data_IF_448146901569
#
_entry.id   IF_448146901569
#
_cell.length_a   1.000
_cell.length_b   1.000
_cell.length_c   1.000
_cell.angle_alpha   90.00
_cell.angle_beta   90.00
_cell.angle_gamma   90.00
#
_symmetry.space_group_name_H-M   'P 1'
#
loop_
_entity.id
_entity.type
_entity.pdbx_description
1 polymer ?
#
# COMPACT_ATOMS: atom_id res chain seq x y z
N UNK A 1 9.12 10.31 24.24
CA UNK A 1 8.32 9.81 23.48
C UNK A 1 7.91 8.74 24.19
N UNK A 2 7.59 8.63 25.22
CA UNK A 2 6.49 7.79 26.18
C UNK A 2 5.45 8.67 26.29
N UNK A 3 5.37 9.95 26.51
CA UNK A 3 4.08 10.81 26.55
C UNK A 3 3.33 10.49 25.92
N UNK A 4 3.69 10.82 24.13
CA UNK A 4 2.78 11.16 23.30
C UNK A 4 1.59 9.98 23.07
N UNK A 5 2.36 8.65 23.52
CA UNK A 5 1.80 6.97 23.09
C UNK A 5 0.69 6.87 24.22
N UNK A 6 0.46 7.61 25.31
CA UNK A 6 -0.50 7.84 26.52
C UNK A 6 -1.61 8.55 25.76
N UNK A 7 -1.39 9.66 25.12
CA UNK A 7 -2.36 10.93 24.96
C UNK A 7 -3.12 10.27 23.87
N UNK A 8 -3.06 9.50 22.75
CA UNK A 8 -3.49 8.99 21.61
C UNK A 8 -4.94 7.81 22.57
N UNK A 9 -4.17 6.89 23.42
CA UNK A 9 -5.21 6.21 24.07
C UNK A 9 -6.14 6.65 24.69
N UNK A 10 -6.01 7.88 25.41
CA UNK A 10 -6.83 8.48 25.95
C UNK A 10 -8.19 9.46 24.86
N UNK A 11 -7.82 10.04 24.02
CA UNK A 11 -8.49 10.91 23.32
C UNK A 11 -9.21 9.66 21.97
N UNK A 12 -8.98 8.71 22.04
CA UNK A 12 -9.46 7.42 21.48
C UNK A 12 -10.74 7.03 22.08
N UNK A 13 -10.92 7.05 23.61
CA UNK A 13 -11.27 6.24 24.48
C UNK A 13 -12.64 7.89 24.67
N UNK A 14 -12.18 8.45 24.99
CA UNK A 14 -12.90 9.80 24.65
C UNK A 14 -13.81 9.65 23.63
N UNK A 15 -13.22 9.82 22.63
CA UNK A 15 -14.32 9.79 21.26
C UNK A 15 -15.20 8.74 21.57
N UNK A 16 -14.83 7.45 21.92
CA UNK A 16 -15.63 6.49 21.42
C UNK A 16 -16.82 6.20 22.69
N UNK A 17 -16.71 7.13 23.73
CA UNK A 17 -17.28 7.12 24.65
C UNK A 17 -18.41 8.31 24.92
N UNK A 18 -18.14 9.45 23.52
CA UNK A 18 -18.81 10.48 23.54
C UNK A 18 -19.48 10.69 22.60
N UNK A 19 -19.14 9.79 21.26
CA UNK A 19 -19.96 9.20 19.92
C UNK A 19 -20.96 8.87 19.65
N UNK A 20 -21.71 7.96 20.94
CA UNK A 20 -23.23 7.48 21.01
C UNK A 20 -24.05 8.64 21.70
N UNK A 21 -23.11 9.36 22.36
CA UNK A 21 -24.09 10.86 22.97
C UNK A 21 -23.71 11.80 22.80
N UNK A 22 -23.83 12.11 21.38
CA UNK A 22 -23.66 13.29 20.21
C UNK A 22 -25.18 13.16 19.45
N UNK A 23 -25.58 14.14 19.44
CA UNK A 23 -26.97 14.85 19.08
C UNK A 23 -26.70 14.60 17.58
N UNK A 24 -25.83 14.14 16.74
CA UNK A 24 -25.79 13.77 15.33
C UNK A 24 -25.41 12.58 15.11
N UNK A 25 -25.45 12.09 14.05
CA UNK A 25 -24.91 10.50 13.39
C UNK A 25 -23.49 10.81 12.76
N UNK A 26 -22.77 10.53 14.15
CA UNK A 26 -21.38 10.83 13.91
C UNK A 26 -20.82 9.24 13.86
N UNK A 27 -19.69 8.88 13.01
CA UNK A 27 -19.47 8.33 12.45
C UNK A 27 -18.21 8.25 13.01
N UNK A 28 -17.08 7.25 13.70
CA UNK A 28 -15.65 7.57 13.20
C UNK A 28 -14.62 6.26 12.58
N UNK A 29 -13.70 6.94 12.06
CA UNK A 29 -13.06 5.76 11.01
C UNK A 29 -11.59 6.08 11.67
N UNK A 30 -11.15 4.97 12.63
CA UNK A 30 -9.45 5.41 12.77
C UNK A 30 -9.12 4.05 12.33
N UNK A 31 -7.52 4.67 11.73
CA UNK A 31 -6.63 3.52 10.87
C UNK A 31 -5.45 3.96 11.94
N UNK A 32 -5.09 2.93 12.64
CA UNK A 32 -3.70 2.65 13.20
C UNK A 32 -3.08 1.38 12.73
N UNK A 33 -1.77 1.53 12.86
CA UNK A 33 -0.59 0.70 12.97
C UNK A 33 -0.79 -0.42 14.10
N UNK A 34 -0.91 -1.87 13.94
CA UNK A 34 -0.91 -2.82 15.40
C UNK A 34 0.27 -2.23 16.34
N UNK A 35 0.10 -0.94 16.70
CA UNK A 35 1.67 -1.20 18.04
C UNK A 35 0.49 -1.74 19.53
N UNK A 36 1.14 -2.77 19.89
CA UNK A 36 0.75 -3.74 21.23
C UNK A 36 0.58 -3.24 22.29
N UNK A 37 1.15 -1.63 22.46
CA UNK A 37 0.76 -1.15 23.46
C UNK A 37 -0.12 0.02 23.57
N UNK A 38 -0.93 0.18 22.29
CA UNK A 38 -1.98 1.06 21.60
C UNK A 38 -2.97 0.21 22.58
N UNK A 39 -3.25 -1.30 21.92
CA UNK A 39 -4.17 -2.21 22.05
C UNK A 39 -4.18 -2.59 23.46
N UNK A 40 -3.14 -2.83 24.12
CA UNK A 40 -3.21 -2.97 25.80
C UNK A 40 -4.10 -2.01 26.41
N UNK A 41 -3.66 -0.39 25.99
CA UNK A 41 -4.34 0.74 26.82
C UNK A 41 -5.62 1.09 26.59
N UNK A 42 -6.43 0.38 25.26
CA UNK A 42 -7.79 0.71 25.14
C UNK A 42 -8.51 -0.55 25.55
N UNK A 43 -7.72 -1.37 25.87
CA UNK A 43 -8.30 -2.43 26.41
C UNK A 43 -8.49 -2.48 28.01
N UNK A 44 -7.71 -2.30 28.25
CA UNK A 44 -7.27 -1.50 29.91
C UNK A 44 -8.60 0.05 30.41
N UNK A 45 -8.62 0.58 29.39
CA UNK A 45 -9.60 1.53 29.38
C UNK A 45 -10.90 1.18 29.35
N UNK A 46 -11.20 -0.22 29.36
CA UNK A 46 -12.95 -0.99 28.91
C UNK A 46 -13.59 -0.58 27.56
N UNK A 47 -12.33 0.37 26.78
CA UNK A 47 -13.11 0.80 25.68
C UNK A 47 -13.31 0.02 24.47
N UNK A 48 -14.10 -0.89 24.21
CA UNK A 48 -14.41 -1.70 23.33
C UNK A 48 -14.83 -0.73 21.71
N UNK A 49 -13.67 -0.21 21.39
CA UNK A 49 -14.08 0.39 19.75
C UNK A 49 -14.52 -0.93 18.69
N UNK A 50 -15.68 -0.08 17.84
CA UNK A 50 -16.99 -0.71 17.21
C UNK A 50 -16.49 -2.00 16.75
N UNK A 51 -17.66 -2.97 16.75
CA UNK A 51 -17.77 -4.08 16.82
C UNK A 51 -17.07 -4.86 15.08
N UNK A 52 -16.68 -4.11 14.27
CA UNK A 52 -15.54 -4.29 12.88
C UNK A 52 -14.18 -3.57 13.22
N UNK A 53 -13.27 -4.59 13.29
CA UNK A 53 -11.84 -4.38 13.29
C UNK A 53 -11.67 -4.37 11.91
N UNK A 54 -10.79 -3.43 11.14
CA UNK A 54 -10.76 -4.41 9.53
C UNK A 54 -8.97 -4.18 9.54
N UNK A 55 -8.37 -5.38 9.91
CA UNK A 55 -7.03 -5.75 9.86
C UNK A 55 -6.69 -5.21 8.34
N UNK A 56 -6.21 -4.67 7.66
CA UNK A 56 -5.72 -4.52 6.42
C UNK A 56 -4.53 -5.54 6.18
N UNK A 57 -4.03 -6.49 6.31
CA UNK A 57 -2.86 -7.72 6.34
C UNK A 57 -3.26 -8.88 5.85
N UNK A 58 -4.86 -9.18 6.64
CA UNK A 58 -5.39 -9.98 6.10
C UNK A 58 -6.48 -10.03 4.97
N UNK A 59 -6.30 -8.86 4.39
CA UNK A 59 -7.60 -9.14 2.93
C UNK A 59 -6.10 -9.64 2.11
N UNK A 60 -7.51 -10.71 1.30
CA UNK A 60 -6.84 -11.47 0.53
C UNK A 60 -5.90 -11.70 -0.10
N UNK A 61 -4.88 -11.71 -0.53
CA UNK A 61 -3.63 -11.17 -1.21
C UNK A 61 -3.59 -10.57 -2.93
N UNK A 62 -4.66 -11.68 -3.61
CA UNK A 62 -5.57 -11.32 -5.03
C UNK A 62 -6.25 -10.02 -5.26
N UNK A 63 -6.91 -9.70 -3.93
CA UNK A 63 -7.54 -8.65 -4.37
C UNK A 63 -6.50 -7.29 -4.00
N UNK A 64 -5.42 -7.35 -2.97
CA UNK A 64 -4.40 -6.45 -2.97
C UNK A 64 -3.88 -6.65 -4.27
N UNK A 65 -3.59 -7.57 -4.69
CA UNK A 65 -2.23 -7.57 -6.28
C UNK A 65 -3.26 -7.12 -7.59
N UNK A 66 -4.42 -7.20 -7.20
CA UNK A 66 -5.06 -6.79 -8.03
C UNK A 66 -5.69 -4.62 -8.33
N UNK A 67 -5.49 -4.52 -7.00
CA UNK A 67 -5.56 -3.14 -6.79
C UNK A 67 -4.51 -2.36 -7.15
N UNK A 68 -3.52 -3.11 -6.88
CA UNK A 68 -1.66 -2.77 -7.38
C UNK A 68 -1.99 -2.68 -8.67
N UNK A 69 -2.28 -3.47 -9.37
CA UNK A 69 -2.32 -3.43 -11.03
C UNK A 69 -2.77 -2.99 -11.67
N UNK A 70 -3.95 -2.37 -11.17
CA UNK A 70 -4.91 -1.09 -11.48
C UNK A 70 -4.07 0.15 -11.40
N UNK A 71 -3.44 0.21 -10.27
CA UNK A 71 -2.96 1.32 -9.69
C UNK A 71 -1.88 1.58 -10.48
N UNK A 72 -0.77 0.70 -11.05
CA UNK A 72 0.45 0.27 -11.85
C UNK A 72 -0.32 0.78 -13.34
N UNK A 73 -1.36 0.04 -14.11
CA UNK A 73 -1.51 0.59 -15.32
C UNK A 73 -2.23 1.84 -15.11
N UNK A 74 -3.12 2.45 -14.44
CA UNK A 74 -3.63 3.59 -14.66
C UNK A 74 -2.02 5.13 -14.36
N UNK A 75 -0.95 4.89 -13.29
CA UNK A 75 -0.49 5.65 -13.43
C UNK A 75 0.84 5.81 -14.29
N UNK A 76 1.14 4.33 -15.24
CA UNK A 76 2.07 4.19 -16.14
C UNK A 76 1.51 4.25 -17.36
N UNK A 77 0.33 4.46 -17.48
CA UNK A 77 -0.37 4.76 -18.97
C UNK A 77 -0.21 6.25 -18.75
N UNK A 78 -0.61 6.87 -17.97
CA UNK A 78 -0.16 8.77 -17.43
C UNK A 78 1.10 8.87 -18.24
N UNK A 79 2.52 7.95 -17.71
CA UNK A 79 3.57 8.21 -17.90
C UNK A 79 3.50 8.04 -19.66
N UNK A 80 3.58 7.22 -20.23
CA UNK A 80 3.17 6.69 -21.61
C UNK A 80 2.96 7.90 -22.00
N UNK A 81 1.92 8.32 -21.56
CA UNK A 81 0.94 9.81 -22.50
C UNK A 81 2.15 11.37 -22.74
N UNK A 82 3.06 10.89 -21.25
CA UNK A 82 3.84 12.10 -21.29
C UNK A 82 4.90 12.30 -21.87
N UNK A 83 5.38 10.69 -22.08
CA UNK A 83 6.31 10.37 -22.85
C UNK A 83 6.31 10.02 -24.08
N UNK A 84 5.48 10.30 -24.96
CA UNK A 84 5.16 9.81 -26.53
C UNK A 84 6.04 9.55 -27.06
N UNK A 85 6.51 10.76 -26.92
CA UNK A 85 7.82 11.07 -28.23
C UNK A 85 8.87 9.91 -27.72
N UNK A 86 8.94 9.29 -26.41
CA UNK A 86 10.41 8.41 -26.13
C UNK A 86 9.64 7.00 -26.19
N UNK A 87 8.88 6.34 -25.82
CA UNK A 87 7.77 5.18 -25.73
C UNK A 87 7.15 4.64 -27.02
N UNK A 88 6.95 5.77 -27.68
CA UNK A 88 6.48 5.31 -29.08
C UNK A 88 4.96 4.69 -29.46
N UNK A 89 4.58 4.43 -30.11
CA UNK A 89 3.39 3.53 -30.12
C UNK A 89 2.89 1.96 -30.16
N UNK A 90 2.57 2.01 -28.88
CA UNK A 90 2.14 0.13 -28.93
C UNK A 90 1.67 0.49 -27.19
N UNK A 91 1.35 -1.29 -26.84
CA UNK A 91 0.97 -1.32 -25.71
C UNK A 91 2.28 -1.27 -24.92
N UNK A 92 2.25 0.02 -23.98
CA UNK A 92 3.31 0.32 -23.02
C UNK A 92 2.64 0.80 -21.60
N UNK A 93 3.31 0.09 -19.98
CA UNK A 93 3.85 -0.70 -20.40
C UNK A 93 3.20 -2.23 -20.70
N UNK A 94 4.03 -3.14 -20.66
CA UNK A 94 3.11 -4.32 -21.02
C UNK A 94 2.21 -5.36 -20.15
N UNK A 95 0.97 -5.74 -20.38
CA UNK A 95 0.29 -6.39 -18.55
C UNK A 95 1.11 -7.20 -17.98
N UNK A 96 2.56 -8.09 -19.08
CA UNK A 96 3.45 -9.01 -18.42
C UNK A 96 4.20 -7.94 -17.55
N UNK A 97 4.81 -6.71 -17.43
CA UNK A 97 5.46 -5.61 -16.99
C UNK A 97 4.16 -5.25 -15.94
N UNK A 98 3.16 -5.04 -15.69
CA UNK A 98 2.44 -4.96 -14.70
C UNK A 98 2.29 -5.81 -14.23
N UNK A 99 2.43 -6.82 -14.89
CA UNK A 99 2.08 -8.23 -13.70
C UNK A 99 3.60 -8.56 -12.66
N UNK A 100 4.30 -8.69 -13.37
CA UNK A 100 5.50 -8.48 -12.76
C UNK A 100 5.75 -7.43 -11.70
N UNK A 101 5.80 -6.69 -11.67
CA UNK A 101 5.37 -5.05 -11.12
C UNK A 101 4.53 -5.36 -9.34
N UNK A 102 3.61 -5.76 -10.10
CA UNK A 102 2.64 -6.09 -8.75
C UNK A 102 3.08 -7.30 -8.21
N UNK A 103 3.81 -8.39 -8.94
CA UNK A 103 4.00 -9.52 -7.50
C UNK A 103 5.18 -8.64 -6.94
N UNK A 104 6.14 -7.94 -7.61
CA UNK A 104 7.37 -7.18 -6.70
C UNK A 104 6.85 -7.01 -5.41
N UNK A 105 5.61 -6.57 -5.86
CA UNK A 105 5.31 -5.07 -4.56
C UNK A 105 4.68 -6.07 -3.29
N UNK A 106 4.90 -7.16 -3.47
CA UNK A 106 4.50 -7.57 -2.48
C UNK A 106 3.51 -7.32 -1.04
N UNK A 107 2.20 -7.23 -2.10
CA UNK A 107 1.06 -6.43 -1.39
C UNK A 107 1.09 -4.82 -0.80
N UNK A 108 2.28 -4.31 -0.72
CA UNK A 108 2.67 -2.90 -0.59
C UNK A 108 2.33 -1.90 -1.64
N UNK A 109 1.80 -1.04 -1.63
CA UNK A 109 1.11 0.36 -2.70
C UNK A 109 2.11 1.12 -2.40
N UNK A 110 3.07 1.38 -1.10
CA UNK A 110 4.09 2.07 -1.48
C UNK A 110 5.08 1.92 -2.29
N UNK A 111 5.53 0.20 -2.50
CA UNK A 111 6.62 0.24 -3.59
C UNK A 111 6.06 0.42 -5.03
N UNK A 112 4.94 -0.14 -5.36
CA UNK A 112 4.17 0.19 -6.40
C UNK A 112 4.63 1.56 -6.86
N UNK A 113 4.29 2.88 -5.89
CA UNK A 113 3.93 4.20 -6.04
C UNK A 113 5.65 4.45 -6.32
N UNK A 114 6.78 3.91 -5.45
CA UNK A 114 7.95 4.21 -5.41
C UNK A 114 8.54 4.08 -6.95
N UNK A 115 8.70 2.92 -7.50
CA UNK A 115 8.42 1.98 -8.77
C UNK A 115 8.10 3.52 -9.99
N UNK A 116 6.24 4.24 -9.88
CA UNK A 116 6.07 5.06 -10.58
C UNK A 116 6.90 5.98 -10.86
N UNK A 117 6.99 6.38 -9.34
CA UNK A 117 8.09 7.63 -9.20
C UNK A 117 9.24 7.67 -9.93
N UNK A 118 10.42 6.65 -9.62
CA UNK A 118 11.73 6.24 -10.33
C UNK A 118 10.93 5.88 -11.86
N UNK A 119 10.59 4.91 -12.65
CA UNK A 119 10.49 5.05 -14.14
C UNK A 119 9.94 6.47 -14.52
N UNK A 120 9.17 7.63 -13.48
CA UNK A 120 8.86 9.14 -13.97
C UNK A 120 10.21 9.90 -13.99
N UNK A 121 11.11 9.57 -13.00
CA UNK A 121 11.73 10.65 -13.01
C UNK A 121 13.21 10.64 -13.81
N UNK A 122 12.96 10.81 -14.77
CA UNK A 122 13.86 10.64 -15.94
C UNK A 122 13.91 11.43 -17.31
N UNK A 123 14.40 11.09 -18.70
CA UNK A 123 14.00 11.36 -20.13
C UNK A 123 13.89 10.10 -20.63
N UNK A 124 14.42 8.61 -20.26
CA UNK A 124 13.83 7.56 -20.98
C UNK A 124 13.55 6.45 -19.78
N UNK A 125 12.10 6.70 -19.45
CA UNK A 125 10.85 5.76 -18.97
C UNK A 125 10.83 4.71 -19.18
N UNK A 126 10.98 4.46 -20.20
CA UNK A 126 10.99 2.95 -20.76
C UNK A 126 12.46 2.23 -20.21
N UNK A 127 13.43 2.84 -20.26
CA UNK A 127 14.62 2.25 -19.87
C UNK A 127 14.66 1.36 -18.39
N UNK A 128 14.06 3.11 -17.60
CA UNK A 128 13.99 2.54 -16.38
C UNK A 128 12.94 1.37 -15.79
N UNK A 129 12.04 0.91 -16.35
CA UNK A 129 10.90 0.15 -16.29
C UNK A 129 11.28 -1.06 -16.59
N UNK A 130 12.35 -1.21 -17.88
CA UNK A 130 13.02 -2.79 -17.92
C UNK A 130 14.07 -3.00 -17.34
N UNK A 131 14.77 -1.98 -16.14
CA UNK A 131 15.72 -2.63 -15.00
C UNK A 131 14.55 -2.87 -14.12
N UNK A 132 13.77 -2.11 -13.81
CA UNK A 132 12.33 -2.66 -12.09
C UNK A 132 12.53 -4.26 -12.28
N UNK A 133 11.98 -4.36 -13.64
CA UNK A 133 11.30 -5.72 -14.28
C UNK A 133 12.86 -7.03 -14.50
N UNK A 134 14.04 -6.62 -14.99
CA UNK A 134 15.34 -7.42 -14.98
C UNK A 134 15.67 -7.48 -13.53
N UNK A 135 15.69 -6.78 -12.55
CA UNK A 135 15.98 -6.74 -11.18
C UNK A 135 14.67 -8.22 -10.37
N UNK A 136 13.50 -8.27 -11.26
CA UNK A 136 12.45 -9.83 -10.26
C UNK A 136 13.15 -10.66 -11.15
N UNK A 137 13.52 -10.67 -12.14
CA UNK A 137 13.92 -11.90 -13.25
C UNK A 137 15.08 -12.92 -12.52
N UNK A 138 15.98 -11.65 -12.04
CA UNK A 138 17.16 -11.84 -11.24
C UNK A 138 16.90 -12.15 -10.19
N UNK A 139 16.08 -11.80 -9.34
CA UNK A 139 15.39 -12.17 -7.94
C UNK A 139 14.76 -13.49 -7.44
N UNK A 140 13.84 -13.81 -8.49
CA UNK A 140 13.36 -14.67 -8.58
C UNK A 140 13.91 -16.11 -9.28
N UNK A 141 15.14 -15.81 -10.09
CA UNK A 141 15.76 -16.99 -10.47
C UNK A 141 17.29 -17.18 -9.21
N UNK A 142 17.56 -16.17 -8.83
CA UNK A 142 18.37 -16.44 -7.33
C UNK A 142 17.65 -17.61 -6.38
N UNK A 143 16.45 -16.94 -5.90
CA UNK A 143 15.51 -17.91 -5.27
C UNK A 143 15.06 -19.24 -5.45
N UNK A 144 15.37 -19.54 -6.54
CA UNK A 144 15.20 -21.22 -7.19
C UNK A 144 16.50 -21.61 -7.41
N UNK A 145 18.01 -20.96 -7.36
CA UNK A 145 19.37 -21.79 -7.22
C UNK A 145 19.68 -22.04 -5.62
N UNK A 146 18.81 -21.80 -4.62
CA UNK A 146 18.70 -21.64 -2.93
C UNK A 146 18.52 -23.25 -2.58
N UNK A 147 17.26 -23.38 -3.85
CA UNK A 147 16.51 -24.86 -3.05
C UNK A 147 16.89 -26.15 -3.89
N UNK A 148 18.02 -26.32 -4.51
CA UNK A 148 19.11 -26.86 -4.79
C UNK A 148 20.15 -27.39 -3.49
#
# INVERSE_FOLDING_TARGET
MISARIWSAQILSLLCNVQPKLPIRFKLFVSLRPEHNLQTSLLHQGTYWGSKSYILHDVDASVVRGGIKRFLHSRLTKVAADYSKVIGPGPWPSPEDISALAEKSDKLFIFAATVVKFVADTDNPKSQLDLQVLEQVLSATANEMVIE
#
